data_IF_274607901270
#
_entry.id   IF_274607901270
#
_cell.length_a   1.000
_cell.length_b   1.000
_cell.length_c   1.000
_cell.angle_alpha   90.00
_cell.angle_beta   90.00
_cell.angle_gamma   90.00
#
_symmetry.space_group_name_H-M   'P 1'
#
loop_
_entity.id
_entity.type
_entity.pdbx_description
1 polymer ?
#
# COMPACT_ATOMS: atom_id res chain seq x y z
N UNK A 1 0.59 -14.60 18.55
CA UNK A 1 -0.56 -13.97 18.12
C UNK A 1 -0.39 -12.04 18.50
N UNK A 2 -0.21 -11.37 17.58
CA UNK A 2 -0.67 -10.37 18.30
C UNK A 2 -2.09 -9.60 18.69
N UNK A 3 -1.94 -9.10 20.03
CA UNK A 3 -3.23 -8.72 20.56
C UNK A 3 -3.32 -7.61 20.23
N UNK A 4 -4.39 -6.48 20.09
CA UNK A 4 -4.59 -5.38 19.68
C UNK A 4 -4.29 -4.68 21.39
N UNK A 5 -3.23 -3.01 21.58
CA UNK A 5 -3.05 -2.34 22.29
C UNK A 5 -4.43 -2.07 23.20
N UNK A 6 -4.54 -2.34 24.65
CA UNK A 6 -5.71 -1.74 25.39
C UNK A 6 -5.90 0.20 25.53
N UNK A 7 -4.77 0.20 25.15
CA UNK A 7 -4.94 1.74 24.57
C UNK A 7 -4.79 2.61 23.63
N UNK A 8 -6.12 3.30 23.40
CA UNK A 8 -6.21 3.79 21.57
C UNK A 8 -5.31 4.88 21.86
N UNK A 9 -4.29 4.48 20.77
CA UNK A 9 -3.63 6.22 19.77
C UNK A 9 -4.32 6.81 19.07
N UNK A 10 -4.59 7.85 19.58
CA UNK A 10 -4.90 9.25 18.38
C UNK A 10 -4.44 9.65 17.22
N UNK A 11 -5.25 10.22 16.20
CA UNK A 11 -4.20 10.85 14.89
C UNK A 11 -5.21 12.35 15.53
N UNK A 12 -4.26 13.21 16.19
CA UNK A 12 -4.23 14.74 16.90
C UNK A 12 -4.05 15.46 15.41
N UNK A 13 -4.34 15.27 14.20
CA UNK A 13 -3.86 15.90 12.95
C UNK A 13 -4.94 16.22 11.90
N UNK A 14 -5.13 17.12 11.40
CA UNK A 14 -5.34 17.72 9.91
C UNK A 14 -5.69 16.56 9.17
N UNK A 15 -7.26 16.45 8.42
CA UNK A 15 -7.28 15.45 7.16
C UNK A 15 -6.41 16.23 5.97
N UNK A 16 -5.35 15.59 5.67
CA UNK A 16 -4.86 15.58 4.20
C UNK A 16 -5.41 16.55 3.13
N UNK A 17 -7.16 16.74 3.52
CA UNK A 17 -8.07 17.60 2.53
C UNK A 17 -8.10 18.65 3.30
N UNK A 18 -7.76 19.30 4.17
CA UNK A 18 -7.51 20.39 4.97
C UNK A 18 -6.22 21.22 5.06
N UNK A 19 -5.16 20.61 3.85
CA UNK A 19 -3.96 21.47 3.76
C UNK A 19 -3.67 21.68 2.33
N UNK A 20 -3.46 22.68 1.46
CA UNK A 20 -3.97 22.90 0.36
C UNK A 20 -2.46 22.01 -0.51
N UNK A 21 -1.58 21.75 0.17
CA UNK A 21 -0.44 21.57 -0.22
C UNK A 21 -0.98 20.07 -0.67
N UNK A 22 -1.14 19.37 0.29
CA UNK A 22 -1.34 17.78 0.83
C UNK A 22 -2.65 17.68 0.18
N UNK A 23 -3.86 18.49 0.14
CA UNK A 23 -4.91 18.11 -1.16
C UNK A 23 -4.40 17.82 -2.21
N UNK A 24 -3.82 19.25 -2.73
CA UNK A 24 -3.42 19.21 -4.20
C UNK A 24 -2.50 17.96 -4.66
N UNK A 25 -1.77 17.68 -3.82
CA UNK A 25 -0.89 16.57 -4.24
C UNK A 25 -1.31 15.21 -4.41
N UNK A 26 -2.79 15.09 -3.81
CA UNK A 26 -3.76 13.59 -3.92
C UNK A 26 -4.57 13.90 -4.73
N UNK A 27 -5.38 14.78 -4.74
CA UNK A 27 -6.34 15.47 -5.99
C UNK A 27 -5.58 15.26 -7.30
N UNK A 28 -4.51 15.80 -7.13
CA UNK A 28 -3.28 15.54 -8.75
C UNK A 28 -3.67 14.23 -9.00
N UNK A 29 -3.79 12.97 -8.47
CA UNK A 29 -3.70 11.74 -8.44
C UNK A 29 -4.66 10.83 -8.40
N UNK A 30 -6.40 11.55 -8.29
CA UNK A 30 -7.02 10.89 -8.07
C UNK A 30 -7.42 10.28 -6.82
N UNK A 31 -6.95 10.91 -5.67
CA UNK A 31 -6.54 10.25 -4.12
C UNK A 31 -7.77 10.98 -3.63
N UNK A 32 -8.98 10.32 -3.08
CA UNK A 32 -9.83 11.10 -2.08
C UNK A 32 -8.59 11.60 -0.64
N UNK A 33 -8.33 12.77 -0.78
CA UNK A 33 -7.45 13.35 0.18
C UNK A 33 -8.24 13.25 2.12
N UNK A 34 -9.54 13.27 2.07
CA UNK A 34 -10.24 12.95 2.88
C UNK A 34 -9.83 11.60 4.49
N UNK A 35 -9.72 10.78 3.27
CA UNK A 35 -8.88 9.36 3.66
C UNK A 35 -7.89 9.03 4.75
N UNK A 36 -6.80 10.40 4.44
CA UNK A 36 -5.81 10.31 4.85
C UNK A 36 -5.35 11.98 5.90
N UNK A 37 -4.22 11.93 6.58
CA UNK A 37 -3.62 13.33 7.42
C UNK A 37 -2.50 13.45 7.00
N UNK A 38 -1.87 15.27 7.48
CA UNK A 38 -1.18 15.45 7.26
C UNK A 38 -0.38 16.30 8.42
N UNK A 39 0.98 16.16 8.45
CA UNK A 39 1.87 16.27 9.41
C UNK A 39 3.01 17.34 9.08
N UNK A 40 2.63 18.41 8.94
CA UNK A 40 3.45 19.60 9.03
C UNK A 40 5.67 19.08 9.55
N UNK A 41 5.35 18.67 10.55
CA UNK A 41 6.40 18.47 11.79
C UNK A 41 6.45 16.35 11.62
N UNK A 42 6.73 16.13 10.87
CA UNK A 42 6.63 14.21 10.63
C UNK A 42 7.32 13.72 11.58
N UNK A 43 8.75 14.25 12.30
CA UNK A 43 9.45 13.77 12.98
C UNK A 43 8.62 14.06 14.34
N UNK A 44 8.43 15.05 14.46
CA UNK A 44 8.19 15.86 16.39
C UNK A 44 6.93 14.92 16.65
N UNK A 45 6.12 15.06 15.04
CA UNK A 45 4.38 14.20 15.59
C UNK A 45 4.83 12.77 16.03
N UNK A 46 5.52 12.13 15.05
CA UNK A 46 5.56 10.94 15.37
C UNK A 46 6.32 10.35 16.60
N UNK A 47 7.12 11.18 17.19
CA UNK A 47 7.86 11.19 18.86
C UNK A 47 6.73 11.64 19.57
N UNK A 48 5.69 11.32 19.49
CA UNK A 48 4.86 12.62 20.06
C UNK A 48 3.77 11.06 20.59
N UNK A 49 4.21 10.40 19.53
CA UNK A 49 3.14 8.81 19.81
C UNK A 49 3.92 7.72 19.95
N UNK A 50 5.42 7.71 20.01
CA UNK A 50 6.26 6.69 19.95
C UNK A 50 7.63 7.47 19.95
N UNK A 51 8.65 7.16 20.73
CA UNK A 51 9.58 7.97 20.55
C UNK A 51 10.35 6.96 19.56
N UNK A 52 10.71 7.54 18.43
CA UNK A 52 11.21 6.74 17.35
C UNK A 52 12.72 7.75 16.66
N UNK A 53 12.75 8.96 16.45
CA UNK A 53 13.60 9.82 16.05
C UNK A 53 14.62 10.52 17.23
N UNK A 54 15.88 10.26 17.05
CA UNK A 54 17.05 10.63 17.90
C UNK A 54 17.15 12.21 18.02
N UNK A 55 16.79 12.80 16.28
CA UNK A 55 16.59 13.92 16.05
C UNK A 55 15.41 14.39 15.41
N UNK A 56 15.04 15.87 15.91
CA UNK A 56 14.08 16.26 14.97
C UNK A 56 14.19 17.47 14.12
N UNK A 57 15.95 17.77 14.27
CA UNK A 57 16.50 18.86 12.93
C UNK A 57 15.97 18.17 11.70
N UNK A 58 15.71 19.04 10.85
CA UNK A 58 15.41 18.45 8.92
C UNK A 58 14.16 17.57 9.02
N UNK A 59 13.47 18.48 10.11
CA UNK A 59 11.77 17.34 10.11
C UNK A 59 11.00 18.08 8.96
N UNK A 60 10.31 17.46 8.18
CA UNK A 60 9.73 17.45 7.21
C UNK A 60 8.09 17.42 7.18
N UNK A 61 7.25 17.64 6.37
CA UNK A 61 6.12 17.57 6.12
C UNK A 61 5.91 15.89 5.58
N UNK A 62 4.95 15.37 5.90
CA UNK A 62 4.14 14.04 5.21
C UNK A 62 2.48 13.91 5.21
N UNK A 63 2.15 13.16 4.32
CA UNK A 63 0.83 12.43 4.09
C UNK A 63 0.87 11.53 5.52
N UNK A 64 0.23 11.40 6.16
CA UNK A 64 -0.19 10.34 6.86
C UNK A 64 -1.05 9.30 6.38
N UNK A 65 -0.77 8.15 6.35
CA UNK A 65 -1.78 6.94 5.82
C UNK A 65 -1.25 5.78 7.12
N UNK A 66 -2.78 6.32 8.26
CA UNK A 66 -3.08 5.34 9.48
C UNK A 66 -2.95 3.82 8.84
N UNK A 67 -2.55 3.07 9.90
CA UNK A 67 -2.39 1.45 9.88
C UNK A 67 -3.52 0.94 11.02
N UNK A 68 -4.80 0.73 10.53
CA UNK A 68 -5.29 0.09 11.57
C UNK A 68 -5.91 -1.15 12.03
N UNK A 69 -5.57 -1.65 12.61
CA UNK A 69 -6.49 -3.25 12.96
C UNK A 69 -7.11 -3.21 14.22
N UNK A 70 -8.38 -3.96 13.72
CA UNK A 70 -9.42 -3.39 14.60
C UNK A 70 -9.87 -2.23 15.63
N UNK A 71 -10.05 -1.38 14.74
CA UNK A 71 -10.47 -0.11 15.06
C UNK A 71 -9.12 0.53 16.07
N UNK A 72 -7.78 -0.08 16.22
CA UNK A 72 -6.93 0.33 16.88
C UNK A 72 -5.72 0.97 15.34
N UNK A 73 -4.80 2.37 16.31
CA UNK A 73 -3.66 2.50 15.59
C UNK A 73 -2.88 1.81 16.11
N UNK A 74 -2.02 0.93 15.26
CA UNK A 74 -1.14 -0.25 15.09
C UNK A 74 0.22 0.63 14.60
N UNK A 75 0.00 1.73 13.90
CA UNK A 75 0.65 2.26 12.88
C UNK A 75 1.04 2.87 11.66
N UNK A 76 1.58 4.44 11.32
CA UNK A 76 1.80 4.79 10.33
C UNK A 76 2.60 5.10 9.46
N UNK A 77 2.27 4.80 8.08
CA UNK A 77 2.95 5.25 6.92
C UNK A 77 3.37 7.12 6.41
N UNK A 78 4.13 7.41 6.47
CA UNK A 78 4.41 9.17 6.19
C UNK A 78 5.01 8.85 4.83
N UNK A 79 4.31 9.33 3.63
CA UNK A 79 4.21 9.73 2.28
C UNK A 79 5.12 11.17 2.05
N UNK A 80 6.16 11.30 1.68
CA UNK A 80 6.99 12.48 1.48
C UNK A 80 5.80 13.35 0.26
N UNK A 81 5.49 15.02 0.74
CA UNK A 81 5.08 15.66 -0.31
C UNK A 81 5.82 16.31 -1.35
N UNK A 82 7.38 16.89 -0.85
CA UNK A 82 8.00 17.63 -1.84
C UNK A 82 9.08 16.11 -2.23
N UNK A 83 9.79 16.28 -3.14
CA UNK A 83 10.91 15.39 -3.74
C UNK A 83 11.82 14.94 -2.29
N UNK A 84 11.66 13.49 -2.49
CA UNK A 84 12.43 13.12 -1.09
C UNK A 84 13.22 11.79 -1.61
N UNK A 85 14.01 11.44 -1.43
CA UNK A 85 14.92 10.16 -1.41
C UNK A 85 14.50 9.00 -0.72
N UNK A 86 13.78 9.52 0.54
CA UNK A 86 12.53 8.74 1.00
C UNK A 86 11.67 8.42 1.00
N UNK A 87 10.98 8.41 0.22
CA UNK A 87 9.55 8.41 -0.49
C UNK A 87 8.48 8.16 1.13
N UNK A 88 8.64 6.89 1.48
CA UNK A 88 7.75 6.31 2.51
C UNK A 88 8.79 6.31 4.13
N UNK A 89 7.88 6.49 4.64
CA UNK A 89 8.59 5.98 6.36
C UNK A 89 7.45 5.35 6.85
N UNK A 90 7.51 4.06 7.28
CA UNK A 90 6.93 3.21 8.02
C UNK A 90 6.79 3.21 9.69
N UNK A 91 6.12 3.60 10.24
CA UNK A 91 6.23 3.85 11.62
C UNK A 91 5.05 2.62 11.98
N UNK A 92 5.72 1.24 12.75
CA UNK A 92 5.18 0.64 13.52
C UNK A 92 4.90 0.55 15.29
N UNK A 93 3.88 0.68 15.90
CA UNK A 93 4.00 0.98 17.63
C UNK A 93 3.89 -0.49 18.39
N UNK A 94 3.84 -1.07 17.55
CA UNK A 94 4.75 -2.51 18.31
C UNK A 94 4.62 -3.47 16.76
N UNK A 95 5.76 -4.22 17.10
CA UNK A 95 6.48 -4.92 16.22
C UNK A 95 6.25 -5.84 15.10
N UNK A 96 5.42 -6.38 15.94
CA UNK A 96 4.74 -7.57 15.91
C UNK A 96 2.78 -7.34 14.94
N UNK A 97 2.86 -5.85 15.18
CA UNK A 97 1.59 -5.63 14.27
C UNK A 97 1.74 -5.71 13.01
N UNK A 98 0.40 -6.18 12.01
CA UNK A 98 0.84 -6.32 10.32
C UNK A 98 1.31 -4.28 10.03
N UNK A 99 2.10 -4.65 9.05
CA UNK A 99 2.85 -3.75 8.13
C UNK A 99 1.57 -3.34 6.98
N UNK A 100 0.16 -3.85 7.06
CA UNK A 100 -0.65 -3.55 6.17
C UNK A 100 -1.59 -2.74 6.35
N UNK A 101 -1.68 -2.37 5.23
CA UNK A 101 -2.95 -0.71 5.43
C UNK A 101 -4.06 -1.43 4.67
N UNK A 102 -5.70 -0.94 4.85
CA UNK A 102 -6.68 -1.32 4.88
C UNK A 102 -7.43 -2.57 5.43
N UNK A 103 -6.68 -3.46 6.48
CA UNK A 103 -6.94 -4.50 6.92
C UNK A 103 -8.64 -3.99 7.58
N UNK A 104 -8.73 -2.92 8.24
CA UNK A 104 -10.07 -3.21 8.90
C UNK A 104 -11.29 -2.69 7.96
N UNK A 105 -10.87 -2.82 6.28
CA UNK A 105 -12.21 -2.31 5.60
C UNK A 105 -12.30 -3.21 4.31
N UNK A 106 -11.84 -5.20 4.71
CA UNK A 106 -12.00 -5.81 4.23
C UNK A 106 -12.78 -6.98 4.45
N UNK A 107 -13.81 -7.01 3.40
CA UNK A 107 -15.22 -7.86 3.14
C UNK A 107 -15.14 -9.47 2.95
N UNK A 108 -15.54 -9.94 3.53
CA UNK A 108 -15.21 -11.54 3.63
C UNK A 108 -16.17 -12.70 2.08
N UNK A 109 -16.51 -11.29 1.80
CA UNK A 109 -17.60 -11.89 0.81
C UNK A 109 -16.85 -11.91 -0.70
N UNK A 110 -15.73 -11.29 -0.68
CA UNK A 110 -15.21 -10.75 -1.92
C UNK A 110 -13.70 -10.98 -1.67
N UNK A 111 -13.03 -11.12 -3.06
CA UNK A 111 -11.22 -11.67 -3.22
C UNK A 111 -10.73 -9.89 -2.68
N UNK A 112 -9.52 -10.60 -2.25
CA UNK A 112 -9.09 -9.29 -1.45
C UNK A 112 -7.67 -8.99 -2.21
N UNK A 113 -7.63 -7.71 -2.77
CA UNK A 113 -6.23 -7.48 -3.68
C UNK A 113 -5.49 -7.16 -2.84
N UNK A 114 -4.20 -7.48 -3.37
CA UNK A 114 -2.86 -7.44 -2.46
C UNK A 114 -2.13 -5.89 -3.15
N UNK A 115 -1.84 -4.90 -2.79
CA UNK A 115 -0.75 -3.76 -3.71
C UNK A 115 -0.13 -3.92 -2.92
N UNK A 116 0.80 -3.33 -3.60
CA UNK A 116 2.15 -3.11 -2.87
C UNK A 116 2.31 -1.59 -2.21
N UNK A 117 1.90 -0.28 -2.72
CA UNK A 117 1.34 0.86 -2.39
C UNK A 117 -0.14 1.10 -1.62
N UNK A 118 0.01 1.95 -0.40
CA UNK A 118 -1.55 2.13 -0.35
C UNK A 118 -2.25 3.00 -0.72
N UNK A 119 -1.86 3.65 -1.36
CA UNK A 119 -2.49 4.94 -2.73
C UNK A 119 -3.20 4.03 -4.04
N UNK A 120 -2.25 3.02 -4.48
CA UNK A 120 -2.77 1.78 -5.28
C UNK A 120 -3.97 1.25 -4.96
N UNK A 121 -4.36 0.79 -3.43
CA UNK A 121 -5.46 -0.37 -2.94
C UNK A 121 -6.55 1.07 -2.94
N UNK A 122 -6.33 2.38 -3.18
CA UNK A 122 -7.41 3.02 -2.52
C UNK A 122 -8.46 3.19 -4.06
N UNK A 123 -8.26 2.94 -4.98
CA UNK A 123 -8.82 2.44 -6.10
C UNK A 123 -9.24 1.02 -6.68
N UNK A 124 -9.10 0.36 -5.54
CA UNK A 124 -9.79 -1.08 -5.80
C UNK A 124 -10.45 -1.12 -4.70
N UNK A 125 -12.19 -1.94 -4.99
CA UNK A 125 -12.94 -2.63 -3.82
C UNK A 125 -12.33 -3.91 -3.53
N UNK A 126 -12.28 -3.79 -1.93
CA UNK A 126 -11.75 -4.73 -1.05
C UNK A 126 -10.32 -5.01 -0.98
N UNK A 127 -9.45 -4.16 -0.68
CA UNK A 127 -8.07 -4.05 -1.72
C UNK A 127 -6.90 -3.49 0.00
N UNK A 128 -6.16 -3.78 0.11
CA UNK A 128 -5.17 -4.13 1.48
C UNK A 128 -3.77 -3.75 0.42
N UNK A 129 -3.02 -3.15 1.27
CA UNK A 129 -1.41 -2.77 0.92
C UNK A 129 -0.39 -2.85 1.74
N UNK A 130 0.61 -3.68 1.51
CA UNK A 130 2.02 -4.03 1.73
C UNK A 130 2.55 -2.71 2.04
N UNK A 131 2.69 -1.98 3.87
CA UNK A 131 3.23 -1.02 3.60
C UNK A 131 5.29 -1.39 4.05
N UNK A 132 5.70 -2.79 3.42
CA UNK A 132 7.33 -2.67 3.59
C UNK A 132 7.09 -4.24 2.70
N UNK A 133 7.74 -4.89 3.59
CA UNK A 133 8.60 -6.35 3.66
C UNK A 133 7.07 -7.30 3.35
N UNK A 134 7.39 -8.19 2.46
CA UNK A 134 6.33 -9.38 2.76
C UNK A 134 5.65 -9.64 3.88
N UNK A 135 4.52 -9.60 4.53
CA UNK A 135 3.48 -9.98 5.48
C UNK A 135 3.51 -11.14 5.28
N UNK A 136 3.06 -12.01 5.87
CA UNK A 136 2.24 -13.26 5.88
C UNK A 136 0.90 -13.03 6.04
N UNK A 137 0.43 -12.45 4.75
CA UNK A 137 -1.49 -12.18 5.31
C UNK A 137 -2.44 -13.48 5.64
N UNK A 138 -2.02 -14.77 5.38
CA UNK A 138 -2.75 -15.77 6.15
C UNK A 138 -3.02 -15.76 7.61
N UNK A 139 -2.44 -14.92 8.72
CA UNK A 139 -2.03 -14.82 9.86
C UNK A 139 -2.96 -13.54 10.08
N UNK A 140 -3.39 -13.18 8.92
CA UNK A 140 -4.54 -11.85 9.57
C UNK A 140 -6.15 -12.33 8.83
N UNK A 141 -6.66 -13.27 8.59
CA UNK A 141 -7.52 -13.86 8.53
C UNK A 141 -7.78 -13.51 6.63
N UNK A 142 -7.11 -13.75 6.07
CA UNK A 142 -6.79 -13.19 4.48
C UNK A 142 -6.42 -14.43 3.75
N UNK A 143 -7.69 -14.63 3.30
CA UNK A 143 -7.62 -16.07 1.86
C UNK A 143 -7.65 -15.65 0.70
N UNK A 144 -7.13 -16.75 -0.30
CA UNK A 144 -7.20 -16.38 -1.46
C UNK A 144 -7.16 -15.62 -1.83
N UNK A 145 -5.93 -14.25 -1.49
CA UNK A 145 -5.57 -12.99 -2.33
C UNK A 145 -5.59 -13.17 -3.46
N UNK A 146 -5.59 -12.15 -3.95
CA UNK A 146 -4.92 -12.31 -5.56
C UNK A 146 -3.56 -10.48 -5.31
N UNK A 147 -2.58 -11.03 -5.50
CA UNK A 147 -1.09 -10.28 -5.39
C UNK A 147 -1.50 -9.20 -7.04
N UNK A 148 -0.99 -7.65 -6.90
CA UNK A 148 -0.78 -7.00 -7.66
C UNK A 148 0.82 -6.35 -7.67
N UNK A 149 1.39 -6.38 -8.60
CA UNK A 149 2.91 -5.59 -8.12
C UNK A 149 3.00 -4.76 -9.52
N UNK A 150 3.66 -4.00 -9.10
CA UNK A 150 3.98 -2.60 -10.07
C UNK A 150 4.07 -3.04 -11.39
N UNK A 151 4.07 -3.21 -12.62
CA UNK A 151 4.07 -3.41 -13.76
C UNK A 151 5.21 -2.61 -14.19
N UNK A 152 6.58 -3.18 -13.63
CA UNK A 152 8.36 -3.40 -13.90
C UNK A 152 8.86 -4.11 -14.36
N UNK A 153 8.45 -4.86 -15.97
CA UNK A 153 9.13 -6.42 -16.14
C UNK A 153 10.68 -6.39 -16.52
N UNK A 154 10.97 -5.40 -16.04
CA UNK A 154 12.93 -5.12 -15.92
C UNK A 154 13.33 -5.62 -14.59
N UNK A 155 12.95 -5.12 -13.37
CA UNK A 155 12.63 -4.91 -12.26
C UNK A 155 13.03 -6.19 -11.56
N UNK A 156 14.53 -6.42 -11.39
CA UNK A 156 14.40 -8.20 -10.47
C UNK A 156 13.58 -8.44 -9.09
N UNK A 157 13.43 -7.42 -8.52
CA UNK A 157 12.89 -7.59 -7.19
C UNK A 157 11.40 -7.97 -7.34
N UNK A 158 10.84 -7.01 -8.14
CA UNK A 158 9.50 -7.30 -8.62
C UNK A 158 9.04 -8.87 -9.65
N UNK A 159 10.55 -9.31 -10.28
CA UNK A 159 10.00 -10.45 -10.68
C UNK A 159 10.54 -11.51 -10.03
N UNK A 160 11.27 -11.69 -9.02
CA UNK A 160 11.41 -12.57 -7.78
C UNK A 160 10.14 -12.50 -7.15
N UNK A 161 9.44 -11.85 -6.72
CA UNK A 161 8.41 -11.36 -5.65
C UNK A 161 7.25 -12.61 -6.69
N UNK A 162 7.31 -11.43 -7.89
CA UNK A 162 5.82 -12.58 -8.50
C UNK A 162 6.49 -13.62 -8.86
N UNK A 163 7.63 -14.35 -9.01
CA UNK A 163 7.86 -15.54 -9.41
C UNK A 163 7.79 -16.53 -7.91
N UNK A 164 7.82 -15.99 -6.62
CA UNK A 164 7.59 -16.93 -5.82
C UNK A 164 6.26 -16.60 -5.60
N UNK A 165 5.15 -15.87 -5.65
CA UNK A 165 3.98 -16.14 -5.70
C UNK A 165 3.51 -17.17 -6.51
N UNK A 166 3.73 -17.23 -8.01
CA UNK A 166 3.39 -18.03 -8.44
C UNK A 166 3.68 -19.45 -8.01
N UNK A 167 4.51 -19.90 -7.27
CA UNK A 167 5.39 -21.31 -7.12
C UNK A 167 4.24 -21.17 -5.57
N UNK A 168 4.14 -20.14 -5.04
CA UNK A 168 3.19 -20.66 -3.27
C UNK A 168 2.20 -21.34 -3.77
N UNK A 169 1.29 -20.97 -5.43
CA UNK A 169 -0.27 -21.25 -5.72
C UNK A 169 -1.17 -20.27 -5.70
N UNK A 170 -0.44 -18.97 -5.14
CA UNK A 170 -1.59 -18.07 -4.91
C UNK A 170 -2.00 -17.35 -6.64
N UNK A 171 -2.81 -16.31 -6.48
CA UNK A 171 -3.20 -15.73 -7.54
C UNK A 171 -2.33 -14.27 -7.82
N UNK A 172 -1.91 -14.02 -8.71
CA UNK A 172 -1.53 -12.78 -9.13
C UNK A 172 -1.97 -12.11 -10.37
N UNK A 173 -1.53 -10.95 -10.69
CA UNK A 173 -2.04 -10.55 -11.98
C UNK A 173 -0.86 -10.08 -12.72
N UNK A 174 -1.02 -10.52 -14.03
CA UNK A 174 0.09 -9.98 -14.85
C UNK A 174 -0.15 -9.46 -16.33
N UNK A 175 0.46 -8.02 -16.12
CA UNK A 175 -0.14 -6.91 -17.03
C UNK A 175 0.16 -7.07 -18.26
N UNK A 176 -0.74 -6.65 -19.26
CA UNK A 176 -0.83 -6.98 -20.56
C UNK A 176 -0.06 -6.43 -21.34
N UNK A 177 0.23 -6.54 -22.17
CA UNK A 177 1.83 -5.96 -23.21
C UNK A 177 1.45 -4.80 -23.85
N UNK A 178 0.41 -4.31 -23.91
CA UNK A 178 -0.01 -2.79 -24.38
C UNK A 178 -0.26 -2.10 -23.23
N UNK A 179 0.06 -1.81 -21.93
CA UNK A 179 0.29 -0.65 -20.63
C UNK A 179 1.44 -0.70 -20.32
N UNK A 180 1.94 0.55 -20.57
CA UNK A 180 2.98 0.71 -20.16
C UNK A 180 2.90 2.00 -19.17
N UNK A 181 1.82 1.71 -18.55
CA UNK A 181 2.17 2.68 -16.96
C UNK A 181 2.48 1.86 -15.84
N UNK A 182 3.56 2.29 -15.18
CA UNK A 182 3.80 1.43 -14.23
C UNK A 182 3.14 1.06 -13.02
N UNK A 183 1.89 2.04 -12.36
CA UNK A 183 1.37 1.13 -11.51
C UNK A 183 0.16 1.61 -11.37
N UNK A 184 -0.92 0.88 -10.64
CA UNK A 184 -2.14 0.90 -10.65
C UNK A 184 -3.03 2.75 -10.69
N UNK A 185 -1.51 3.96 -9.79
CA UNK A 185 -1.84 5.61 -9.72
C UNK A 185 -1.93 5.68 -11.14
N UNK A 186 -1.19 5.47 -11.94
CA UNK A 186 -0.55 5.59 -13.58
C UNK A 186 -1.52 5.02 -14.06
N UNK A 187 -2.25 4.20 -14.24
CA UNK A 187 -3.30 3.62 -14.95
C UNK A 187 -4.65 3.82 -14.84
N UNK A 188 -5.33 4.45 -13.57
CA UNK A 188 -6.26 5.52 -13.82
C UNK A 188 -5.84 6.64 -13.87
N UNK A 189 -5.02 7.25 -13.93
CA UNK A 189 -4.89 8.80 -14.14
C UNK A 189 -4.78 8.72 -16.18
N UNK A 190 -4.21 7.36 -16.69
CA UNK A 190 -4.20 7.49 -18.19
C UNK A 190 -5.63 7.23 -18.51
N UNK A 191 -6.99 7.21 -17.71
CA UNK A 191 -7.78 6.77 -17.98
C UNK A 191 -8.60 5.20 -18.14
N UNK A 192 -7.70 4.53 -17.34
CA UNK A 192 -7.78 2.84 -17.27
C UNK A 192 -9.18 2.49 -16.64
N UNK A 193 -9.81 1.63 -17.08
CA UNK A 193 -10.72 0.83 -16.23
C UNK A 193 -9.73 -0.24 -15.48
N UNK A 194 -9.02 -0.11 -14.32
CA UNK A 194 -8.09 -1.02 -13.78
C UNK A 194 -8.64 -2.11 -13.26
N UNK A 195 -10.19 -2.17 -12.20
CA UNK A 195 -10.86 -3.01 -11.95
C UNK A 195 -10.96 -3.65 -12.95
N UNK A 196 -11.29 -3.61 -14.42
CA UNK A 196 -11.79 -4.98 -15.05
C UNK A 196 -10.05 -5.31 -15.71
N UNK A 197 -9.18 -4.50 -15.91
CA UNK A 197 -7.77 -5.11 -16.41
C UNK A 197 -7.27 -6.31 -15.74
N UNK A 198 -7.67 -5.50 -14.04
CA UNK A 198 -6.64 -7.00 -13.07
C UNK A 198 -8.06 -8.11 -13.16
N UNK A 199 -9.45 -7.77 -13.38
CA UNK A 199 -10.00 -9.14 -13.51
C UNK A 199 -9.30 -10.03 -14.50
N UNK A 200 -9.15 -9.44 -15.91
CA UNK A 200 -8.90 -10.15 -16.55
C UNK A 200 -7.90 -10.64 -17.28
N UNK A 201 -6.35 -10.01 -16.28
CA UNK A 201 -5.85 -11.12 -15.83
C UNK A 201 -5.18 -11.33 -14.85
N UNK A 202 -5.94 -12.17 -14.47
CA UNK A 202 -5.58 -12.84 -12.60
C UNK A 202 -5.45 -13.90 -13.16
N UNK A 203 -4.25 -14.15 -12.64
CA UNK A 203 -4.02 -16.03 -13.15
C UNK A 203 -3.43 -16.74 -11.77
N UNK A 204 -3.51 -18.15 -12.43
CA UNK A 204 -2.54 -19.13 -10.94
C UNK A 204 -1.72 -20.08 -11.76
N UNK A 205 -0.38 -20.88 -11.02
CA UNK A 205 -0.51 -22.11 -11.27
C UNK A 205 0.50 -22.14 -12.59
N UNK A 206 0.08 -22.68 -13.95
CA UNK A 206 0.57 -22.82 -14.74
C UNK A 206 0.44 -21.74 -15.83
N UNK A 207 -0.91 -21.19 -15.86
CA UNK A 207 -1.02 -20.15 -16.81
C UNK A 207 -0.34 -19.37 -16.55
N UNK A 208 -0.16 -18.97 -15.04
CA UNK A 208 0.54 -17.90 -14.41
C UNK A 208 2.23 -17.81 -14.73
N UNK A 209 2.68 -18.85 -14.74
CA UNK A 209 3.57 -19.07 -15.11
C UNK A 209 4.46 -18.66 -16.41
N UNK A 210 3.10 -19.08 -17.62
CA UNK A 210 3.37 -19.15 -19.25
C UNK A 210 3.28 -17.10 -19.28
N UNK A 211 2.22 -16.64 -18.74
CA UNK A 211 2.10 -15.48 -18.67
C UNK A 211 3.43 -14.59 -18.54
N UNK A 212 3.68 -14.90 -17.05
CA UNK A 212 5.02 -14.11 -16.28
C UNK A 212 6.07 -14.44 -17.49
N UNK A 213 6.42 -15.55 -18.32
CA UNK A 213 7.35 -15.77 -18.79
C UNK A 213 7.17 -14.89 -20.12
N UNK A 214 6.30 -14.51 -21.08
CA UNK A 214 5.89 -14.01 -22.01
C UNK A 214 6.03 -12.17 -21.08
N UNK A 215 5.59 -11.82 -19.84
CA UNK A 215 5.88 -10.82 -19.96
C UNK A 215 7.05 -10.19 -19.27
N UNK A 216 8.12 -11.12 -18.64
CA UNK A 216 9.29 -10.78 -18.37
C UNK A 216 10.16 -10.02 -19.49
N UNK A 217 10.80 -8.96 -18.83
CA UNK A 217 11.74 -8.58 -20.07
C UNK A 217 13.56 -8.53 -19.99
N UNK A 218 14.02 -9.94 -19.17
CA UNK A 218 15.00 -9.82 -18.99
C UNK A 218 16.28 -10.79 -19.76
#
# INVERSE_FOLDING_TARGET
KFEAPKFKKKLNLPKASEDPKSDGYLTARQIDSTQFYFAKHFKKFVNSLKPTFDSVKYDEERIIIPLYYKKNLIGLQGRAVNPNPVKYITVMFDENAPKIYGLDNIRGDAPVYVTEGPFDSTFLSNAIAMCGADADIDKWGISDPIWIYDNEPRNREILSRIERTIDSGAKVVIWPSGIDEKDINDMVMSGLDVQSVIKLNTYSGLEAKLKFNTWKRI
#
